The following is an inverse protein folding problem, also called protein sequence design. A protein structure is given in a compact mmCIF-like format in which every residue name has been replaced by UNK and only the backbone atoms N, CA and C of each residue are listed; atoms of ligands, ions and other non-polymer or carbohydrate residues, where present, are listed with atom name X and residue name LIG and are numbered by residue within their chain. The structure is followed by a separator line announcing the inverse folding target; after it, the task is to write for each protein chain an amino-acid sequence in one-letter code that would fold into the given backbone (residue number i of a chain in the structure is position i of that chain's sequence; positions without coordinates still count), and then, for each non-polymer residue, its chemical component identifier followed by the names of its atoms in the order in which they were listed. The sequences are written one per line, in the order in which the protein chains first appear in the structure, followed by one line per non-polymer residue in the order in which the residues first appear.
data_IF_268688776963
#
_entry.id   IF_268688776963
#
_cell.length_a   1.000
_cell.length_b   1.000
_cell.length_c   1.000
_cell.angle_alpha   90.00
_cell.angle_beta   90.00
_cell.angle_gamma   90.00
#
_symmetry.space_group_name_H-M   'P 1'
#
loop_
_entity.id
_entity.type
_entity.pdbx_description
1 polymer ?
#
# COMPACT_ATOMS: atom_id res chain seq x y z
N UNK A 1 -20.97 -5.31 -16.13
CA UNK A 1 -19.29 -4.57 -16.02
C UNK A 1 -19.50 -4.28 -14.39
N UNK A 2 -20.03 -5.35 -13.40
CA UNK A 2 -19.52 -4.87 -11.81
C UNK A 2 -19.16 -5.78 -11.15
N UNK A 3 -18.77 -7.30 -11.56
CA UNK A 3 -18.17 -8.75 -11.49
C UNK A 3 -16.41 -8.10 -11.74
N UNK A 4 -16.07 -7.87 -12.71
CA UNK A 4 -14.74 -7.93 -13.01
C UNK A 4 -14.10 -6.65 -12.62
N UNK A 5 -14.36 -5.42 -12.39
CA UNK A 5 -13.59 -4.55 -11.55
C UNK A 5 -13.83 -5.13 -10.16
N UNK A 6 -15.16 -5.58 -9.36
CA UNK A 6 -15.32 -6.00 -7.82
C UNK A 6 -14.15 -7.19 -7.74
N UNK A 7 -13.44 -8.09 -8.67
CA UNK A 7 -12.91 -9.58 -8.57
C UNK A 7 -11.37 -8.75 -9.15
N UNK A 8 -11.36 -7.57 -9.88
CA UNK A 8 -10.06 -6.79 -9.94
C UNK A 8 -9.61 -5.78 -9.25
N UNK A 9 -10.95 -5.49 -8.23
CA UNK A 9 -10.16 -4.17 -6.89
C UNK A 9 -10.03 -5.34 -5.98
N UNK A 10 -10.40 -6.53 -5.21
CA UNK A 10 -10.09 -7.86 -4.75
C UNK A 10 -8.52 -8.25 -5.23
N UNK A 11 -8.48 -9.08 -6.09
CA UNK A 11 -7.08 -8.88 -6.51
C UNK A 11 -6.01 -8.07 -6.50
N UNK A 12 -6.34 -6.66 -6.30
CA UNK A 12 -5.23 -5.62 -6.68
C UNK A 12 -5.00 -5.24 -5.35
N UNK A 13 -5.80 -5.80 -3.94
CA UNK A 13 -5.81 -5.58 -2.55
C UNK A 13 -5.06 -7.16 -2.47
N UNK A 14 -5.47 -8.18 -2.53
CA UNK A 14 -4.70 -9.20 -2.23
C UNK A 14 -2.89 -8.75 -3.17
N UNK A 15 -2.45 -8.16 -3.91
CA UNK A 15 -1.27 -8.51 -4.43
C UNK A 15 -0.77 -7.31 -3.73
N UNK A 16 -1.54 -6.07 -3.37
CA UNK A 16 -0.70 -5.14 -2.80
C UNK A 16 -0.49 -5.42 -1.16
N UNK A 17 -1.42 -6.28 -0.50
CA UNK A 17 -1.03 -6.89 0.57
C UNK A 17 -0.05 -7.54 0.80
N UNK A 18 0.06 -8.81 -0.05
CA UNK A 18 1.48 -9.81 -0.42
C UNK A 18 2.26 -9.14 -0.16
N UNK A 19 2.78 -8.21 -0.94
CA UNK A 19 3.44 -7.41 -1.08
C UNK A 19 4.15 -6.66 0.32
N UNK A 20 3.24 -6.15 0.72
CA UNK A 20 3.36 -4.99 1.83
C UNK A 20 3.32 -6.58 3.09
N UNK A 21 3.20 -7.30 3.44
CA UNK A 21 3.82 -8.95 4.06
C UNK A 21 4.92 -8.77 3.79
N UNK A 22 5.89 -8.82 2.57
CA UNK A 22 7.29 -8.86 1.86
C UNK A 22 8.32 -7.97 3.23
N UNK A 23 7.82 -6.90 2.73
CA UNK A 23 8.46 -5.59 3.73
C UNK A 23 8.24 -5.40 4.76
N UNK A 24 7.27 -6.55 5.72
CA UNK A 24 7.01 -6.27 7.47
C UNK A 24 8.56 -7.65 6.94
N UNK A 25 7.90 -8.88 6.35
CA UNK A 25 8.93 -9.87 6.91
C UNK A 25 11.09 -9.35 6.76
N UNK A 26 10.66 -8.73 6.05
CA UNK A 26 12.40 -8.02 5.83
C UNK A 26 12.21 -6.91 7.01
N UNK A 27 11.39 -6.50 7.37
CA UNK A 27 12.04 -5.84 8.50
C UNK A 27 12.47 -6.52 10.20
N UNK A 28 11.66 -7.52 10.30
CA UNK A 28 11.35 -8.67 11.05
C UNK A 28 12.97 -9.78 10.96
N UNK A 29 13.41 -9.78 9.81
CA UNK A 29 14.36 -10.69 9.86
C UNK A 29 14.93 -9.79 10.31
N UNK A 30 15.61 -8.33 9.63
CA UNK A 30 16.69 -8.15 9.76
C UNK A 30 16.40 -7.06 11.12
N UNK A 31 15.76 -6.86 11.95
CA UNK A 31 15.90 -6.64 13.69
C UNK A 31 16.82 -6.40 14.31
N UNK A 32 17.87 -7.03 14.01
CA UNK A 32 19.25 -7.88 14.78
C UNK A 32 20.27 -7.04 14.22
N UNK A 33 20.05 -6.59 12.63
CA UNK A 33 21.06 -6.61 11.89
C UNK A 33 21.78 -4.81 12.24
N UNK A 34 22.75 -4.93 12.86
CA UNK A 34 23.60 -3.34 13.02
C UNK A 34 23.12 -2.33 11.87
N UNK A 35 22.64 -1.08 12.37
CA UNK A 35 22.38 -0.28 11.28
C UNK A 35 21.61 -0.35 10.30
N UNK A 36 20.42 -1.44 10.53
CA UNK A 36 19.14 -1.32 9.55
C UNK A 36 17.95 -0.59 9.26
N UNK A 37 17.75 0.08 8.56
CA UNK A 37 16.63 0.87 8.68
C UNK A 37 15.37 0.05 8.59
N UNK A 38 14.29 0.53 9.27
CA UNK A 38 12.74 -0.28 9.04
C UNK A 38 11.90 0.82 7.40
N UNK A 39 11.45 -0.05 7.07
CA UNK A 39 10.61 -0.13 5.66
C UNK A 39 9.17 -0.16 6.28
N UNK A 40 8.33 0.81 5.12
CA UNK A 40 6.96 1.01 5.31
C UNK A 40 6.10 1.36 4.03
N UNK A 41 5.52 0.48 3.94
CA UNK A 41 4.83 0.61 2.79
C UNK A 41 3.46 1.52 2.34
N UNK A 42 3.47 2.48 1.59
CA UNK A 42 2.28 3.63 1.66
C UNK A 42 1.84 2.76 0.30
N UNK A 43 0.18 2.44 0.65
CA UNK A 43 -0.66 2.31 -0.17
C UNK A 43 -1.41 3.24 -1.05
N UNK A 44 -1.80 3.25 -2.23
CA UNK A 44 -2.23 4.58 -2.76
C UNK A 44 -3.69 3.99 -4.00
N UNK A 45 -4.61 4.57 -3.94
CA UNK A 45 -6.06 4.50 -4.61
C UNK A 45 -5.38 4.41 -6.12
N UNK A 46 -6.09 3.46 -7.05
CA UNK A 46 -5.99 3.52 -8.40
C UNK A 46 -7.10 4.45 -8.61
N UNK A 47 -6.40 5.54 -9.99
CA UNK A 47 -7.29 6.55 -10.14
C UNK A 47 -9.12 6.46 -10.24
N UNK A 48 -10.09 6.47 -9.45
CA UNK A 48 -11.39 6.46 -9.68
C UNK A 48 -12.10 7.02 -11.04
N UNK A 49 -12.89 6.19 -11.63
CA UNK A 49 -13.53 6.04 -12.89
C UNK A 49 -14.85 7.13 -12.52
N UNK A 50 -15.09 7.98 -13.25
CA UNK A 50 -16.28 8.77 -12.67
C UNK A 50 -17.31 8.24 -13.74
N UNK A 51 -18.54 7.43 -13.32
CA UNK A 51 -18.92 6.85 -14.10
C UNK A 51 -20.57 7.50 -14.88
N UNK A 52 -20.91 8.74 -13.70
CA UNK A 52 -21.72 9.65 -13.92
C UNK A 52 -21.47 11.06 -13.62
N UNK A 53 -21.72 11.81 -14.35
CA UNK A 53 -22.36 13.50 -13.12
C UNK A 53 -23.21 13.52 -13.27
N UNK A 54 -23.91 13.44 -12.16
CA UNK A 54 -25.29 13.90 -12.35
C UNK A 54 -25.33 15.12 -11.84
N UNK A 55 -26.56 15.95 -12.30
CA UNK A 55 -26.97 17.50 -11.68
C UNK A 55 -26.80 17.94 -10.56
N UNK A 56 -26.98 17.17 -9.62
CA UNK A 56 -26.36 17.38 -8.13
C UNK A 56 -24.99 16.84 -8.01
N UNK A 57 -23.80 17.70 -8.28
CA UNK A 57 -22.42 17.81 -7.51
C UNK A 57 -21.80 16.00 -7.28
N UNK A 58 -22.36 15.10 -7.23
CA UNK A 58 -22.02 13.70 -6.46
C UNK A 58 -21.86 12.91 -7.57
N UNK A 59 -20.18 13.43 -8.19
CA UNK A 59 -19.71 12.33 -9.16
C UNK A 59 -20.11 10.59 -9.07
N UNK A 60 -20.68 9.99 -9.53
CA UNK A 60 -20.78 8.45 -9.06
C UNK A 60 -19.18 7.92 -9.61
N UNK A 61 -18.13 7.87 -8.60
CA UNK A 61 -17.32 7.53 -8.54
C UNK A 61 -17.03 5.74 -8.10
N UNK A 62 -16.20 5.21 -9.43
CA UNK A 62 -16.07 3.51 -8.50
C UNK A 62 -14.95 3.41 -8.89
N UNK A 63 -13.93 3.07 -7.40
CA UNK A 63 -12.35 2.94 -6.99
C UNK A 63 -12.16 1.78 -8.23
N UNK A 64 -10.95 2.07 -8.58
CA UNK A 64 -10.23 1.04 -9.75
C UNK A 64 -9.25 0.32 -9.06
N UNK A 65 -9.49 -0.11 -7.75
CA UNK A 65 -7.94 -0.73 -6.80
C UNK A 65 -7.34 -0.24 -6.06
N UNK A 66 -5.97 -1.09 -5.31
CA UNK A 66 -5.50 -0.89 -4.74
C UNK A 66 -3.89 -0.68 -5.11
N UNK A 67 -3.09 -0.12 -5.14
CA UNK A 67 -1.64 -0.32 -5.16
C UNK A 67 -0.79 0.21 -4.29
N UNK A 68 0.73 -0.22 -4.86
CA UNK A 68 1.74 0.44 -3.16
C UNK A 68 2.35 1.80 -4.22
N UNK A 69 1.84 2.75 -3.51
CA UNK A 69 2.42 3.83 -3.75
C UNK A 69 3.69 4.27 -3.65
N UNK A 70 4.33 3.67 -2.39
CA UNK A 70 5.97 3.57 -1.96
C UNK A 70 6.30 2.57 -1.29
N UNK A 71 7.62 2.78 -1.29
CA UNK A 71 8.06 1.95 0.05
C UNK A 71 9.03 2.94 0.75
N UNK A 72 8.79 3.73 1.71
CA UNK A 72 9.68 4.54 2.59
C UNK A 72 10.56 3.99 3.40
N UNK A 73 11.83 4.28 3.79
CA UNK A 73 12.66 4.07 4.78
C UNK A 73 13.15 5.19 6.30
N UNK A 74 12.59 4.65 7.08
CA UNK A 74 12.28 4.90 8.64
C UNK A 74 14.12 5.52 8.99
N UNK A 75 14.61 7.19 8.64
CA UNK A 75 15.68 7.59 8.58
C UNK A 75 16.08 7.88 10.52
N UNK A 76 14.91 7.23 11.41
CA UNK A 76 15.15 7.61 12.84
C UNK A 76 16.14 7.22 13.62
N UNK A 77 16.94 7.10 14.14
CA UNK A 77 17.98 6.80 14.99
C UNK A 77 17.59 5.71 16.05
N UNK A 78 18.80 4.43 15.33
CA UNK A 78 17.95 3.78 16.90
C UNK A 78 18.88 3.25 18.09
N UNK A 79 18.70 2.67 18.56
CA UNK A 79 19.70 2.34 20.21
C UNK A 79 20.95 1.66 19.68
N UNK A 80 22.16 3.15 20.69
CA UNK A 80 22.91 2.27 20.13
C UNK A 80 23.72 1.33 21.46
N UNK A 81 24.46 0.84 20.98
CA UNK A 81 25.14 -0.34 22.51
C UNK A 81 26.43 -0.27 22.62
N UNK A 82 26.86 0.12 23.79
CA UNK A 82 28.76 -0.38 23.87
C UNK A 82 28.90 -1.23 23.64
N UNK A 83 30.11 -1.81 23.10
CA UNK A 83 30.63 -2.83 22.91
C UNK A 83 31.76 -3.35 24.19
#
# INVERSE_FOLDING_TARGET
MGIYNALYTGASGLTAFGEAVRVVSDNIANVNSLGFKSQNVVFADVLSQTVNVTRSNIANQVGNGVRIGAITRDMSQGSIQNT
#
